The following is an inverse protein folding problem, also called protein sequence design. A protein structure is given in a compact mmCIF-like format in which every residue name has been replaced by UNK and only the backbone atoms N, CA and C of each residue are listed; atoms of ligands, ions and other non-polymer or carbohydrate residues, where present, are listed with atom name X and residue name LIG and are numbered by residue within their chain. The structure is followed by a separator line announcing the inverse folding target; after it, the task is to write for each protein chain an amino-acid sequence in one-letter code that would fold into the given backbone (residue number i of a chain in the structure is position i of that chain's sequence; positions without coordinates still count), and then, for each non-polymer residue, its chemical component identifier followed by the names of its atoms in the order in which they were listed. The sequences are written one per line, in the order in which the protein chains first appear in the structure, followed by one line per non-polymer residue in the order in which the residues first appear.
data_IF_787484133780
#
_entry.id   IF_787484133780
#
_cell.length_a   1.000
_cell.length_b   1.000
_cell.length_c   1.000
_cell.angle_alpha   90.00
_cell.angle_beta   90.00
_cell.angle_gamma   90.00
#
_symmetry.space_group_name_H-M   'P 1'
#
loop_
_entity.id
_entity.type
_entity.pdbx_description
1 polymer ?
#
# COMPACT_ATOMS: atom_id res chain seq x y z
N UNK A 1 43.06 -1.68 60.71
CA UNK A 1 42.54 -1.04 59.90
C UNK A 1 40.84 -1.89 59.11
N UNK A 2 39.61 -1.30 59.36
CA UNK A 2 38.46 -2.11 59.49
C UNK A 2 38.33 -2.49 57.67
N UNK A 3 37.77 -3.53 57.47
CA UNK A 3 37.57 -3.65 56.05
C UNK A 3 36.36 -2.96 55.55
N UNK A 4 35.99 -2.21 54.27
CA UNK A 4 35.01 -1.31 53.79
C UNK A 4 33.87 -2.49 53.44
N UNK A 5 32.65 -2.21 53.84
CA UNK A 5 31.58 -3.37 52.90
C UNK A 5 31.37 -2.92 52.11
N UNK A 6 31.59 -3.53 50.84
CA UNK A 6 30.35 -2.65 49.73
C UNK A 6 28.94 -2.83 49.44
N UNK A 7 28.31 -1.80 49.91
CA UNK A 7 26.88 -1.41 49.66
C UNK A 7 26.31 -1.08 48.44
N UNK A 8 27.18 -0.91 47.04
CA UNK A 8 26.91 -0.74 45.97
C UNK A 8 26.06 -1.99 45.07
N UNK A 9 26.42 -2.93 45.55
CA UNK A 9 25.79 -4.29 44.28
C UNK A 9 24.69 -4.82 44.04
N UNK A 10 23.55 -4.08 45.17
CA UNK A 10 21.82 -4.27 44.86
C UNK A 10 21.57 -3.18 43.12
N UNK A 11 22.19 -2.28 43.29
CA UNK A 11 21.43 -1.47 42.06
C UNK A 11 21.86 -2.30 40.57
N UNK A 12 23.48 -2.85 40.52
CA UNK A 12 23.81 -3.29 39.57
C UNK A 12 22.85 -4.73 38.80
N UNK A 13 22.44 -5.36 39.39
CA UNK A 13 21.43 -6.96 39.63
C UNK A 13 20.09 -6.62 38.76
N UNK A 14 19.25 -5.40 39.80
CA UNK A 14 18.35 -4.98 39.40
C UNK A 14 18.44 -4.50 37.75
N UNK A 15 19.16 -3.30 37.81
CA UNK A 15 19.36 -3.02 36.29
C UNK A 15 19.73 -4.12 35.17
N UNK A 16 20.46 -5.36 35.72
CA UNK A 16 20.82 -6.21 34.76
C UNK A 16 19.43 -7.22 34.67
N UNK A 17 18.80 -7.13 35.60
CA UNK A 17 17.35 -7.80 35.70
C UNK A 17 16.39 -7.02 34.51
N UNK A 18 16.29 -6.08 33.97
CA UNK A 18 15.18 -4.93 33.37
C UNK A 18 15.70 -5.40 31.84
N UNK A 19 17.17 -4.98 31.66
CA UNK A 19 18.01 -5.13 30.61
C UNK A 19 17.76 -6.19 29.79
N UNK A 20 18.02 -7.65 30.85
CA UNK A 20 17.25 -9.19 30.15
C UNK A 20 16.48 -8.96 29.90
N UNK A 21 14.76 -8.93 30.54
CA UNK A 21 13.38 -8.92 29.96
C UNK A 21 13.71 -8.23 28.54
N UNK A 22 14.08 -6.96 28.53
CA UNK A 22 14.13 -5.90 27.31
C UNK A 22 14.82 -6.84 26.06
N UNK A 23 15.97 -7.64 26.59
CA UNK A 23 16.13 -7.95 25.42
C UNK A 23 15.47 -9.69 24.72
N UNK A 24 15.01 -10.54 26.29
CA UNK A 24 13.69 -11.76 25.72
C UNK A 24 12.92 -10.65 25.15
N UNK A 25 12.05 -10.21 25.26
CA UNK A 25 10.83 -9.52 24.77
C UNK A 25 11.42 -8.89 23.54
N UNK A 26 12.81 -8.43 22.81
CA UNK A 26 12.41 -7.94 21.79
C UNK A 26 13.05 -9.24 20.85
N UNK A 27 13.48 -10.30 21.21
CA UNK A 27 14.40 -11.29 20.30
C UNK A 27 13.34 -12.42 19.99
N UNK A 28 12.33 -12.49 21.53
CA UNK A 28 10.53 -13.12 20.89
C UNK A 28 9.91 -12.67 19.81
N UNK A 29 9.78 -11.41 20.08
CA UNK A 29 9.39 -10.38 18.84
C UNK A 29 9.83 -10.47 17.52
N UNK A 30 11.18 -10.50 17.43
CA UNK A 30 11.74 -9.83 16.13
C UNK A 30 11.50 -11.88 15.36
N UNK A 31 11.57 -12.72 16.56
CA UNK A 31 10.95 -13.89 15.81
C UNK A 31 9.78 -14.33 15.19
N UNK A 32 8.93 -13.99 16.09
CA UNK A 32 7.47 -13.82 15.93
C UNK A 32 7.53 -13.34 14.69
N UNK A 33 7.79 -12.00 14.35
CA UNK A 33 8.24 -11.20 13.12
C UNK A 33 8.46 -11.85 11.12
N UNK A 34 9.53 -13.10 11.87
CA UNK A 34 9.86 -13.37 10.70
C UNK A 34 9.27 -14.59 10.41
N UNK A 35 8.29 -15.32 11.49
CA UNK A 35 8.07 -16.56 11.12
C UNK A 35 6.58 -15.97 10.47
N UNK A 36 5.88 -14.86 10.63
CA UNK A 36 4.85 -14.14 9.89
C UNK A 36 4.91 -14.17 7.79
N UNK A 37 6.28 -14.39 7.58
CA UNK A 37 6.10 -14.69 5.99
C UNK A 37 6.49 -15.64 5.47
N UNK A 38 6.15 -16.90 6.07
CA UNK A 38 6.34 -18.37 5.49
C UNK A 38 4.76 -18.67 5.34
N UNK A 39 3.87 -18.07 4.51
CA UNK A 39 2.56 -18.84 3.99
C UNK A 39 2.75 -18.26 2.86
N UNK A 40 3.13 -18.76 1.50
CA UNK A 40 1.52 -19.00 0.38
C UNK A 40 2.47 -19.86 -0.50
N UNK A 41 2.67 -21.31 -0.60
CA UNK A 41 2.40 -22.47 -1.52
C UNK A 41 1.38 -21.76 -2.67
N UNK A 42 1.68 -20.98 -3.73
CA UNK A 42 0.54 -20.96 -4.62
C UNK A 42 0.54 -22.58 -5.71
N UNK A 43 -0.03 -23.23 -5.13
CA UNK A 43 -0.39 -24.68 -6.26
C UNK A 43 -2.44 -24.54 -6.03
N UNK A 44 -2.73 -24.17 -7.21
CA UNK A 44 -4.02 -24.62 -7.51
C UNK A 44 -4.14 -25.59 -8.42
N UNK A 45 -4.90 -26.52 -8.17
CA UNK A 45 -4.94 -27.23 -8.96
C UNK A 45 -5.92 -27.53 -10.31
N UNK A 46 -5.24 -27.24 -11.59
CA UNK A 46 -5.93 -26.48 -12.77
C UNK A 46 -7.27 -28.14 -12.85
N UNK A 47 -8.24 -27.94 -12.43
CA UNK A 47 -9.32 -28.78 -12.83
C UNK A 47 -9.95 -28.06 -14.27
N UNK A 48 -9.51 -27.71 -15.31
CA UNK A 48 -10.09 -26.78 -16.64
C UNK A 48 -11.60 -27.68 -16.75
N UNK A 49 -12.88 -27.43 -16.86
CA UNK A 49 -13.66 -27.36 -17.67
C UNK A 49 -14.20 -26.33 -18.71
N UNK A 50 -13.57 -26.93 -19.88
CA UNK A 50 -13.74 -25.70 -21.28
C UNK A 50 -15.51 -25.61 -21.84
N UNK A 51 -16.26 -24.12 -21.32
CA UNK A 51 -17.14 -24.66 -22.03
C UNK A 51 -17.26 -23.38 -22.88
N UNK A 52 -17.08 -23.52 -24.25
CA UNK A 52 -16.83 -23.04 -25.34
C UNK A 52 -17.01 -21.50 -25.42
N UNK A 53 -15.68 -20.92 -26.22
CA UNK A 53 -15.55 -19.70 -26.77
C UNK A 53 -14.83 -19.64 -27.82
N UNK A 54 -15.01 -19.82 -29.16
CA UNK A 54 -14.00 -20.06 -29.89
C UNK A 54 -12.87 -18.59 -30.21
N UNK A 55 -12.04 -18.18 -29.51
CA UNK A 55 -11.48 -16.92 -29.42
C UNK A 55 -10.41 -17.40 -28.89
N UNK A 56 -8.66 -17.67 -28.94
CA UNK A 56 -7.99 -18.02 -28.03
C UNK A 56 -8.10 -16.50 -27.19
N UNK A 57 -8.69 -16.68 -26.05
CA UNK A 57 -8.64 -15.30 -25.04
C UNK A 57 -6.86 -15.53 -24.61
N UNK A 58 -6.30 -14.32 -24.80
CA UNK A 58 -4.79 -14.37 -24.56
C UNK A 58 -4.80 -15.12 -23.35
N UNK A 59 -3.71 -16.42 -23.46
CA UNK A 59 -3.40 -17.04 -22.46
C UNK A 59 -2.67 -16.48 -21.03
N UNK A 60 -3.58 -16.10 -19.98
CA UNK A 60 -3.55 -15.12 -18.88
C UNK A 60 -1.84 -15.74 -18.37
N UNK A 61 -1.15 -14.30 -18.66
CA UNK A 61 0.17 -14.62 -18.90
C UNK A 61 0.59 -14.28 -17.15
N UNK A 62 1.35 -15.78 -16.39
CA UNK A 62 1.40 -15.97 -15.20
C UNK A 62 2.73 -15.10 -14.91
N UNK A 63 2.66 -13.50 -14.66
CA UNK A 63 3.58 -12.69 -14.51
C UNK A 63 3.76 -12.27 -13.15
N UNK A 64 4.41 -12.01 -12.39
CA UNK A 64 4.80 -10.97 -11.07
C UNK A 64 4.23 -9.59 -11.58
N UNK A 65 3.94 -8.77 -11.29
CA UNK A 65 3.85 -6.97 -11.50
C UNK A 65 4.81 -6.83 -10.71
N UNK A 66 5.91 -6.34 -11.10
CA UNK A 66 7.10 -5.91 -10.20
C UNK A 66 6.89 -4.10 -9.80
N UNK A 67 6.28 -3.81 -10.88
CA UNK A 67 6.45 -2.10 -10.91
C UNK A 67 5.68 -1.15 -12.42
N UNK A 68 4.62 -0.51 -12.07
CA UNK A 68 4.22 0.24 -12.72
C UNK A 68 4.66 1.38 -12.50
N UNK A 69 4.21 2.76 -13.76
CA UNK A 69 4.03 3.93 -13.72
C UNK A 69 2.93 4.75 -14.93
N UNK A 70 1.98 5.70 -14.47
CA UNK A 70 1.02 5.28 -14.68
C UNK A 70 0.78 6.82 -15.72
N UNK A 71 1.00 7.82 -16.28
CA UNK A 71 1.08 9.22 -16.83
C UNK A 71 -0.38 9.10 -17.39
N UNK A 72 -1.45 9.73 -16.54
CA UNK A 72 -2.70 10.67 -17.23
C UNK A 72 -2.90 11.59 -16.90
N UNK A 73 -4.03 11.95 -18.41
CA UNK A 73 -4.47 13.09 -18.35
C UNK A 73 -5.50 13.28 -17.71
N UNK A 74 -5.96 14.99 -16.69
CA UNK A 74 -7.15 14.77 -15.92
C UNK A 74 -8.88 14.77 -16.71
N UNK A 75 -9.48 13.78 -15.98
CA UNK A 75 -10.65 13.71 -16.73
C UNK A 75 -11.60 15.35 -17.63
N UNK A 76 -12.73 14.55 -17.99
CA UNK A 76 -13.04 16.14 -18.40
C UNK A 76 -13.71 17.27 -17.81
N UNK A 77 -13.32 18.46 -18.23
CA UNK A 77 -13.31 19.43 -17.48
C UNK A 77 -13.97 20.52 -18.74
N UNK A 78 -15.22 21.52 -18.27
CA UNK A 78 -15.57 22.53 -18.60
C UNK A 78 -14.32 23.31 -19.38
N UNK A 79 -14.85 24.41 -20.08
CA UNK A 79 -13.71 25.47 -21.09
C UNK A 79 -13.53 26.31 -19.77
N UNK A 80 -11.92 27.14 -20.01
CA UNK A 80 -11.66 27.82 -18.74
C UNK A 80 -11.79 29.11 -19.55
N UNK A 81 -12.02 29.56 -20.30
CA UNK A 81 -12.13 31.02 -21.41
C UNK A 81 -12.39 30.19 -22.89
N UNK A 82 -14.06 30.59 -22.63
CA UNK A 82 -14.50 30.26 -24.37
C UNK A 82 -13.97 31.80 -25.42
N UNK A 83 -13.65 31.23 -26.59
CA UNK A 83 -13.03 32.07 -27.80
C UNK A 83 -14.59 33.59 -27.79
N UNK A 84 -14.48 34.45 -28.58
CA UNK A 84 -14.86 35.38 -28.96
C UNK A 84 -16.57 34.84 -29.25
N UNK A 85 -16.15 34.45 -30.16
CA UNK A 85 -17.46 33.78 -31.07
C UNK A 85 -18.47 32.42 -30.78
N UNK A 86 -17.85 31.88 -29.53
CA UNK A 86 -18.37 30.68 -29.30
C UNK A 86 -19.93 30.75 -28.62
N UNK A 87 -20.57 30.23 -29.77
CA UNK A 87 -22.19 29.73 -29.42
C UNK A 87 -22.84 29.49 -27.85
N UNK A 88 -21.62 28.56 -27.12
CA UNK A 88 -22.22 27.87 -25.80
C UNK A 88 -21.18 28.68 -24.77
N UNK A 89 -20.28 29.81 -24.84
CA UNK A 89 -19.80 30.70 -24.55
C UNK A 89 -20.93 30.86 -22.63
N UNK A 90 -22.05 30.56 -22.73
CA UNK A 90 -22.75 30.92 -21.26
C UNK A 90 -22.42 30.05 -20.68
N UNK A 91 -22.08 29.91 -19.41
CA UNK A 91 -21.84 29.62 -18.15
C UNK A 91 -23.15 28.33 -17.94
N UNK A 92 -24.87 29.19 -18.42
CA UNK A 92 -25.75 27.83 -18.34
C UNK A 92 -25.94 26.62 -18.68
N UNK A 93 -24.95 26.60 -19.79
CA UNK A 93 -24.56 25.43 -21.39
C UNK A 93 -23.87 24.39 -20.25
N UNK A 94 -23.39 24.83 -19.27
CA UNK A 94 -22.30 23.80 -18.71
C UNK A 94 -22.35 23.35 -17.35
N UNK A 95 -22.62 21.82 -17.05
CA UNK A 95 -22.95 21.63 -16.10
C UNK A 95 -22.16 21.53 -14.51
N UNK A 96 -21.09 22.18 -14.65
CA UNK A 96 -20.48 22.54 -13.72
C UNK A 96 -19.53 24.13 -13.69
N UNK A 97 -18.92 24.23 -12.94
CA UNK A 97 -18.42 25.48 -13.14
C UNK A 97 -16.88 25.43 -14.26
N UNK A 98 -16.50 27.09 -14.66
CA UNK A 98 -15.10 26.56 -15.62
C UNK A 98 -13.97 25.79 -15.11
N UNK A 99 -13.47 25.68 -16.34
CA UNK A 99 -12.47 24.64 -15.80
C UNK A 99 -12.26 23.80 -14.76
N UNK A 100 -13.27 23.32 -13.86
CA UNK A 100 -13.82 22.42 -13.04
C UNK A 100 -13.89 20.75 -13.80
N UNK A 101 -13.82 20.02 -12.80
CA UNK A 101 -13.93 18.36 -13.19
C UNK A 101 -15.54 17.98 -13.47
N UNK A 102 -15.82 17.39 -14.78
CA UNK A 102 -17.45 16.98 -14.59
C UNK A 102 -17.54 15.91 -13.90
N UNK A 103 -18.51 15.74 -13.41
CA UNK A 103 -19.12 14.05 -12.70
C UNK A 103 -19.11 13.16 -13.41
N UNK A 104 -19.23 13.07 -15.21
CA UNK A 104 -19.19 12.29 -15.75
C UNK A 104 -17.83 11.65 -16.36
N UNK A 105 -17.24 12.16 -16.17
CA UNK A 105 -15.78 11.66 -16.69
C UNK A 105 -14.80 12.04 -15.22
N UNK A 106 -15.10 11.62 -14.23
CA UNK A 106 -14.31 11.13 -12.82
C UNK A 106 -13.30 9.96 -12.96
N UNK A 107 -12.01 10.90 -12.86
CA UNK A 107 -10.71 9.36 -13.20
C UNK A 107 -11.01 8.40 -11.65
#
# INVERSE_FOLDING_TARGET
MPKSLNIFKPLRLLQYRQLFFVFVFFTLCCASLTLADLELPTTLPQSGGQRGLNNPLPVALKGKLIFSHVLFRHGDRTPIEPYPTDPWKNREYWPVGWGELTNVSIC
#
